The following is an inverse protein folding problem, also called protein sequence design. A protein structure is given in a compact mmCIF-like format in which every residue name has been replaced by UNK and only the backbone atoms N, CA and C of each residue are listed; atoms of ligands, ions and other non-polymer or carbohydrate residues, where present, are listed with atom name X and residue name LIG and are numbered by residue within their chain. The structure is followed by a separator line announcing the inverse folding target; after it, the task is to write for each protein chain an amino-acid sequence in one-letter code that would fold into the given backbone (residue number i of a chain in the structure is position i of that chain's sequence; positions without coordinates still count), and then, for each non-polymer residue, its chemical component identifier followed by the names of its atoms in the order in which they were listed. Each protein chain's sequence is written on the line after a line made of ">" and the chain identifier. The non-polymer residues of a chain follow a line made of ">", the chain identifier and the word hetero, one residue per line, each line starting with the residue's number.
data_IF_759991788674
#
_entry.id   IF_759991788674
#
_cell.length_a   1.000
_cell.length_b   1.000
_cell.length_c   1.000
_cell.angle_alpha   90.00
_cell.angle_beta   90.00
_cell.angle_gamma   90.00
#
_symmetry.space_group_name_H-M   'P 1'
#
loop_
_entity.id
_entity.type
_entity.pdbx_description
1 polymer ?
#
# COMPACT_ATOMS: atom_id res chain seq x y z
N UNK A 1 -12.11 -13.38 -5.44
CA UNK A 1 -11.57 -11.90 -5.44
C UNK A 1 -10.39 -12.00 -4.77
N UNK A 2 -9.55 -10.49 -5.69
CA UNK A 2 -8.74 -10.07 -4.34
C UNK A 2 -8.41 -9.39 -3.66
N UNK A 3 -8.05 -9.46 -2.80
CA UNK A 3 -8.26 -8.44 -1.10
C UNK A 3 -7.38 -7.70 -1.20
N UNK A 4 -7.13 -6.26 -0.84
CA UNK A 4 -5.81 -5.38 -1.17
C UNK A 4 -6.22 -4.76 0.96
N UNK A 5 -5.06 -5.21 1.14
CA UNK A 5 -4.84 -4.25 2.68
C UNK A 5 -3.56 -3.36 2.88
N UNK A 6 -3.69 -2.16 3.36
CA UNK A 6 -2.56 -1.54 3.22
C UNK A 6 -2.22 -1.05 4.47
N UNK A 7 -1.47 -1.74 5.51
CA UNK A 7 -0.60 -1.83 6.64
C UNK A 7 0.31 -0.28 6.57
N UNK A 8 -0.27 0.76 7.28
CA UNK A 8 0.41 1.80 7.29
C UNK A 8 -0.06 2.49 8.98
N UNK A 9 0.67 3.88 9.58
CA UNK A 9 0.19 4.39 10.88
C UNK A 9 -0.76 5.05 10.66
N UNK A 10 -1.48 5.18 11.81
CA UNK A 10 -2.46 5.90 11.87
C UNK A 10 -2.46 7.40 11.79
N UNK A 11 -2.11 8.13 10.74
CA UNK A 11 -1.64 9.52 10.44
C UNK A 11 -1.84 9.37 9.33
N UNK A 12 -1.93 10.71 8.12
CA UNK A 12 -1.77 11.29 6.69
C UNK A 12 -0.39 11.68 6.64
N UNK A 13 0.59 10.09 6.55
CA UNK A 13 1.81 10.46 6.03
C UNK A 13 2.44 9.69 4.54
N UNK A 14 3.12 9.24 4.36
CA UNK A 14 3.72 8.07 3.47
C UNK A 14 2.87 7.09 2.81
N UNK A 15 1.43 6.49 3.60
CA UNK A 15 0.35 6.13 3.44
C UNK A 15 -0.50 6.46 2.85
N UNK A 16 -0.57 7.90 2.82
CA UNK A 16 -1.70 8.63 2.71
C UNK A 16 -2.30 8.50 0.98
N UNK A 17 -1.17 8.91 -0.16
CA UNK A 17 -1.39 8.17 -1.34
C UNK A 17 -2.18 7.38 -1.69
N UNK A 18 -1.75 6.21 -0.52
CA UNK A 18 -2.10 4.78 -1.24
C UNK A 18 -4.12 5.12 -0.91
N UNK A 19 -3.72 5.74 0.28
CA UNK A 19 -5.73 6.02 0.60
C UNK A 19 -6.67 6.89 -0.60
N UNK A 20 -5.87 7.58 -0.83
CA UNK A 20 -6.64 8.33 -1.94
C UNK A 20 -6.87 7.86 -3.53
N UNK A 21 -5.88 7.24 -3.64
CA UNK A 21 -6.08 6.18 -5.05
C UNK A 21 -6.84 4.98 -4.77
N UNK A 22 -6.97 4.54 -3.51
CA UNK A 22 -7.95 3.22 -3.24
C UNK A 22 -9.77 4.09 -3.81
N UNK A 23 -9.75 5.94 -2.45
CA UNK A 23 -10.81 6.37 -2.64
C UNK A 23 -11.45 6.75 -4.13
N UNK A 24 -10.23 7.15 -4.72
CA UNK A 24 -10.63 7.54 -6.37
C UNK A 24 -11.04 6.70 -6.85
N UNK A 25 -10.39 5.43 -6.92
CA UNK A 25 -10.64 4.29 -7.73
C UNK A 25 -12.05 3.48 -7.38
N UNK A 26 -12.46 3.82 -5.96
CA UNK A 26 -13.88 3.29 -4.88
C UNK A 26 -13.79 1.65 -5.34
N UNK A 27 -12.17 1.22 -4.82
CA UNK A 27 -11.84 0.48 -4.59
C UNK A 27 -11.64 0.08 -3.16
N UNK A 28 -12.22 -1.29 -2.87
CA UNK A 28 -12.59 -1.40 -1.23
C UNK A 28 -11.13 -1.99 -0.84
N UNK A 29 -10.99 -1.54 -0.06
CA UNK A 29 -9.65 -2.16 1.02
C UNK A 29 -10.00 -2.21 2.34
N UNK A 30 -9.00 -3.09 3.02
CA UNK A 30 -8.54 -2.90 3.92
C UNK A 30 -7.30 -1.93 4.95
N UNK A 31 -7.83 -1.09 5.41
CA UNK A 31 -6.49 -0.22 6.08
C UNK A 31 -6.23 0.01 7.80
N UNK A 32 -5.01 -1.68 7.73
CA UNK A 32 -4.90 -1.75 8.96
C UNK A 32 -3.54 -0.80 9.20
N UNK A 33 -4.52 -0.14 10.26
CA UNK A 33 -3.54 0.87 11.14
C UNK A 33 -2.65 0.34 12.08
N UNK A 34 -1.42 0.56 12.19
CA UNK A 34 -0.53 0.24 13.47
C UNK A 34 -0.20 1.80 13.90
N UNK A 35 0.33 1.55 15.49
CA UNK A 35 0.59 2.93 16.50
C UNK A 35 1.60 3.04 15.62
N UNK A 36 1.61 4.71 15.84
CA UNK A 36 3.54 5.23 15.65
C UNK A 36 3.95 5.30 16.81
N UNK A 37 5.12 4.53 16.92
CA UNK A 37 5.39 4.08 18.24
C UNK A 37 6.62 2.98 17.87
N UNK A 38 7.71 3.23 18.35
CA UNK A 38 9.13 2.29 18.07
C UNK A 38 9.49 1.55 18.84
N UNK A 39 8.19 1.17 20.42
CA UNK A 39 8.09 0.12 21.66
C UNK A 39 6.78 -0.36 21.57
N UNK A 40 6.16 -0.18 20.25
CA UNK A 40 4.85 -0.85 20.09
C UNK A 40 4.92 -2.12 19.62
N UNK A 41 4.47 -3.23 20.54
CA UNK A 41 4.98 -4.86 20.07
C UNK A 41 4.74 -5.35 18.14
N UNK A 42 3.32 -4.57 18.45
CA UNK A 42 2.75 -5.43 16.89
C UNK A 42 3.23 -4.33 15.56
N UNK A 43 3.89 -3.16 15.97
CA UNK A 43 4.46 -2.40 14.82
C UNK A 43 6.24 -2.85 14.22
N UNK A 44 6.60 -3.43 15.76
CA UNK A 44 8.10 -4.21 15.55
C UNK A 44 8.05 -5.09 15.46
N UNK A 45 6.51 -6.25 15.50
CA UNK A 45 6.63 -8.06 14.87
C UNK A 45 6.57 -7.30 13.21
N UNK A 46 5.62 -6.37 12.99
CA UNK A 46 4.85 -6.42 11.94
C UNK A 46 6.30 -5.91 10.52
N UNK A 47 7.29 -5.02 11.20
CA UNK A 47 8.08 -4.18 10.68
C UNK A 47 9.24 -5.69 10.60
N UNK A 48 9.43 -6.20 11.18
CA UNK A 48 10.39 -7.57 11.69
C UNK A 48 10.27 -9.03 10.43
N UNK A 49 9.00 -8.86 10.68
CA UNK A 49 8.65 -10.60 10.13
C UNK A 49 7.81 -10.51 8.59
N UNK A 50 6.86 -9.07 8.19
CA UNK A 50 6.39 -9.24 7.73
C UNK A 50 6.56 -7.95 6.10
N UNK A 51 6.79 -6.72 6.94
CA UNK A 51 7.68 -5.56 5.90
C UNK A 51 8.61 -5.98 5.24
N UNK A 52 8.51 -5.69 3.57
CA UNK A 52 10.05 -5.81 3.26
C UNK A 52 10.64 -4.87 3.54
N UNK A 53 12.24 -4.66 3.77
CA UNK A 53 13.22 -4.03 4.16
C UNK A 53 12.76 -3.39 5.51
N UNK A 54 11.83 -3.68 5.80
CA UNK A 54 11.76 -3.29 7.60
C UNK A 54 11.18 -2.26 8.01
N UNK A 55 9.83 -1.82 6.80
CA UNK A 55 9.61 -0.32 6.49
C UNK A 55 8.21 -0.28 5.60
N UNK A 56 7.07 0.58 6.32
CA UNK A 56 5.94 1.11 6.02
C UNK A 56 6.30 2.00 5.57
N UNK A 57 4.78 2.26 4.71
CA UNK A 57 3.90 1.77 4.15
C UNK A 57 4.30 0.46 3.40
N UNK A 58 2.99 -0.48 3.59
CA UNK A 58 3.51 -2.08 2.92
C UNK A 58 1.77 -2.59 2.45
N UNK A 59 1.74 -2.52 1.08
CA UNK A 59 0.26 -2.92 0.22
C UNK A 59 0.49 -4.52 0.66
N UNK A 60 -0.44 -5.37 1.12
CA UNK A 60 -0.74 -6.52 1.22
C UNK A 60 -1.43 -6.91 -0.02
N UNK A 61 -1.89 -7.78 -1.24
CA UNK A 61 -2.64 -8.18 -1.89
C UNK A 61 -2.68 -10.00 -1.86
N UNK A 62 -3.90 -9.89 -1.98
CA UNK A 62 -4.22 -11.76 -0.70
C UNK A 62 -4.64 -12.07 -2.19
N UNK A 63 -4.47 -13.18 -2.93
CA UNK A 63 -5.00 -14.06 -3.69
C UNK A 63 -5.76 -15.07 -3.25
N UNK A 64 -6.40 -15.34 -3.97
CA UNK A 64 -7.95 -16.52 -4.12
C UNK A 64 -7.56 -17.58 -3.65
N UNK A 65 -6.32 -17.99 -3.88
CA UNK A 65 -5.52 -19.30 -3.16
C UNK A 65 -4.75 -19.02 -1.57
N UNK A 66 -5.33 -17.66 -1.45
CA UNK A 66 -4.61 -17.77 0.20
C UNK A 66 -2.77 -17.18 -0.04
N UNK A 67 -2.34 -16.83 -1.26
CA UNK A 67 -1.11 -16.32 -0.77
C UNK A 67 -1.18 -14.58 -0.89
N UNK A 68 -0.32 -14.11 -0.02
CA UNK A 68 -0.21 -12.90 0.38
C UNK A 68 1.18 -12.42 -0.31
N UNK A 69 1.13 -11.40 -1.36
CA UNK A 69 2.21 -10.79 -2.39
C UNK A 69 2.13 -8.99 -1.44
N UNK A 70 3.62 -8.84 -1.01
CA UNK A 70 3.74 -7.93 -0.38
C UNK A 70 4.46 -6.66 -0.91
N UNK A 71 4.16 -5.64 -0.65
CA UNK A 71 4.95 -4.67 -1.89
C UNK A 71 5.24 -3.21 -0.84
N UNK A 72 6.49 -2.86 -0.70
CA UNK A 72 7.04 -1.80 0.45
C UNK A 72 7.27 -0.36 -1.02
N UNK A 73 7.43 0.65 -0.70
CA UNK A 73 7.74 2.30 -0.83
C UNK A 73 6.43 2.55 -1.32
N UNK A 74 6.51 3.68 -0.48
CA UNK A 74 5.27 4.63 -0.65
C UNK A 74 4.77 4.45 -2.27
N UNK A 75 5.84 5.16 -3.05
CA UNK A 75 5.53 5.80 -4.64
C UNK A 75 5.52 4.51 -5.07
N UNK A 76 6.21 3.19 -4.85
CA UNK A 76 5.89 2.20 -5.67
C UNK A 76 4.35 1.32 -5.54
N UNK A 77 3.90 1.24 -4.50
CA UNK A 77 2.69 1.21 -3.94
C UNK A 77 1.58 2.27 -4.42
N UNK A 78 2.02 3.55 -4.78
CA UNK A 78 0.94 4.35 -5.44
C UNK A 78 1.30 3.69 -6.91
N UNK A 79 2.48 3.88 -7.35
CA UNK A 79 2.18 3.73 -9.39
C UNK A 79 1.79 2.21 -9.41
N UNK A 80 1.81 1.51 -9.03
CA UNK A 80 1.27 0.02 -8.95
C UNK A 80 -0.37 0.07 -9.07
N UNK A 81 -0.46 0.77 -7.88
CA UNK A 81 -2.48 1.05 -7.97
C UNK A 81 -2.58 1.88 -9.02
N UNK A 82 -2.40 3.25 -8.82
CA UNK A 82 -2.58 4.03 -10.12
C UNK A 82 -2.38 3.33 -11.41
N UNK A 83 -1.50 2.57 -12.14
CA UNK A 83 -2.02 1.46 -12.75
C UNK A 83 -3.17 0.51 -12.83
N UNK A 84 -3.10 -0.04 -11.77
CA UNK A 84 -3.84 -0.92 -11.82
C UNK A 84 -5.80 -0.76 -11.88
N UNK A 85 -5.66 0.41 -11.48
CA UNK A 85 -7.25 1.19 -11.35
C UNK A 85 -7.07 2.06 -12.13
N UNK A 86 -6.54 2.84 -13.55
CA UNK A 86 -6.63 3.14 -14.52
C UNK A 86 -6.31 4.70 -13.87
N UNK A 87 -5.90 5.27 -13.37
CA UNK A 87 -4.97 6.41 -12.93
C UNK A 87 -3.92 7.26 -12.69
N UNK A 88 -2.91 6.13 -13.69
CA UNK A 88 -1.87 6.41 -14.68
C UNK A 88 -1.45 7.40 -15.34
N UNK A 89 -2.54 7.53 -16.29
CA UNK A 89 -2.75 7.74 -17.70
C UNK A 89 -2.31 6.57 -18.45
N UNK A 90 -2.80 6.96 -19.83
CA UNK A 90 -3.01 5.75 -20.79
C UNK A 90 -1.63 4.85 -21.56
N UNK A 91 -0.84 5.54 -21.53
CA UNK A 91 0.64 5.35 -22.28
C UNK A 91 1.97 5.69 -21.29
N UNK A 92 2.85 4.97 -22.10
CA UNK A 92 4.18 5.17 -21.34
C UNK A 92 4.68 6.88 -21.23
N UNK A 93 4.18 8.16 -21.89
CA UNK A 93 4.45 9.64 -21.61
C UNK A 93 3.56 9.73 -20.48
N UNK A 94 2.28 9.98 -20.61
CA UNK A 94 1.27 10.17 -20.06
C UNK A 94 1.87 9.62 -17.70
N UNK A 95 2.38 8.39 -18.19
CA UNK A 95 2.57 7.76 -17.03
C UNK A 95 3.78 8.43 -15.82
N UNK A 96 4.45 8.68 -17.45
CA UNK A 96 6.41 9.17 -16.91
C UNK A 96 5.40 10.64 -16.22
N UNK A 97 4.49 11.43 -16.94
CA UNK A 97 4.28 13.06 -16.45
C UNK A 97 4.31 12.67 -14.61
N UNK A 98 3.49 11.47 -14.17
CA UNK A 98 3.32 11.17 -12.70
C UNK A 98 4.25 10.66 -12.38
N UNK A 99 5.70 9.88 -12.38
CA UNK A 99 6.46 9.64 -11.85
C UNK A 99 7.54 10.93 -10.81
#
# INVERSE_FOLDING_TARGET
>A
MTLFRLVYFDFKGRGELARLIFAASKQQYEDKRLEYSETCPETIAYKQEKAPFGRLPVLEIIEENGQVKRLAQSIAIGRYLANKFGLAGKDEWEKALAD
#
